data_IF_895481062837
#
_entry.id   IF_895481062837
#
_cell.length_a   1.000
_cell.length_b   1.000
_cell.length_c   1.000
_cell.angle_alpha   90.00
_cell.angle_beta   90.00
_cell.angle_gamma   90.00
#
_symmetry.space_group_name_H-M   'P 1'
#
loop_
_entity.id
_entity.type
_entity.pdbx_description
1 polymer ?
#
# COMPACT_ATOMS: atom_id res chain seq x y z
N UNK A 1 7.35 -18.56 19.11
CA UNK A 1 7.43 -17.01 18.44
C UNK A 1 7.26 -15.57 19.09
N UNK A 2 5.92 -15.83 19.77
CA UNK A 2 5.39 -14.67 21.15
C UNK A 2 6.23 -14.44 22.19
N UNK A 3 6.96 -15.45 22.34
CA UNK A 3 8.07 -14.76 23.25
C UNK A 3 9.15 -14.29 22.91
N UNK A 4 10.02 -14.60 22.22
CA UNK A 4 10.98 -14.39 21.16
C UNK A 4 10.28 -12.56 20.95
N UNK A 5 9.41 -12.53 20.45
CA UNK A 5 9.02 -11.11 19.44
C UNK A 5 8.53 -10.12 21.37
N UNK A 6 8.63 -10.59 22.40
CA UNK A 6 7.77 -9.74 23.72
C UNK A 6 9.38 -9.28 24.00
N UNK A 7 10.42 -10.55 23.90
CA UNK A 7 11.97 -10.05 24.28
C UNK A 7 12.32 -9.02 23.65
N UNK A 8 12.64 -8.70 22.17
CA UNK A 8 12.39 -7.95 21.46
C UNK A 8 11.80 -6.60 21.40
N UNK A 9 10.50 -6.79 21.64
CA UNK A 9 10.09 -5.38 22.09
C UNK A 9 10.29 -4.66 23.34
N UNK A 10 10.38 -5.57 24.09
CA UNK A 10 11.19 -5.35 26.04
C UNK A 10 12.10 -4.46 25.93
N UNK A 11 13.26 -4.70 24.50
CA UNK A 11 14.48 -3.81 24.62
C UNK A 11 14.54 -3.04 24.08
N UNK A 12 13.61 -2.94 23.10
CA UNK A 12 13.60 -1.58 22.16
C UNK A 12 12.41 -0.45 23.00
N UNK A 13 11.89 -1.12 23.79
CA UNK A 13 11.07 0.27 25.20
C UNK A 13 12.05 0.24 25.82
N UNK A 14 12.96 -0.29 26.65
CA UNK A 14 13.68 0.10 27.43
C UNK A 14 14.68 1.11 26.98
N UNK A 15 15.33 0.82 25.49
CA UNK A 15 16.07 1.58 24.77
C UNK A 15 15.96 2.93 24.50
N UNK A 16 14.22 2.77 24.24
CA UNK A 16 13.75 4.10 23.85
C UNK A 16 13.53 5.09 24.90
N UNK A 17 13.46 4.31 26.42
CA UNK A 17 13.20 5.48 27.52
C UNK A 17 14.77 5.73 28.25
N UNK A 18 15.75 5.06 28.06
CA UNK A 18 16.79 5.27 28.19
C UNK A 18 17.50 6.37 27.13
N UNK A 19 16.90 7.36 25.82
CA UNK A 19 17.67 7.57 25.07
C UNK A 19 17.43 9.04 25.47
N UNK A 20 18.28 9.75 25.54
CA UNK A 20 18.09 10.94 26.20
C UNK A 20 17.39 12.28 25.37
N UNK A 21 16.97 11.49 24.13
CA UNK A 21 16.55 12.51 22.89
C UNK A 21 14.56 11.56 23.08
N UNK A 22 14.50 11.29 23.94
CA UNK A 22 13.56 10.57 23.96
C UNK A 22 12.50 11.50 23.54
N UNK A 23 12.21 12.55 24.57
CA UNK A 23 11.19 13.47 24.03
C UNK A 23 10.88 14.32 22.68
N UNK A 24 12.10 14.28 22.22
CA UNK A 24 12.42 14.62 20.53
C UNK A 24 11.51 13.84 19.64
N UNK A 25 11.99 12.66 19.92
CA UNK A 25 11.53 11.69 18.58
C UNK A 25 9.93 11.68 18.83
N UNK A 26 10.04 11.19 16.96
CA UNK A 26 8.50 11.08 16.55
C UNK A 26 8.24 9.74 15.47
N UNK A 27 8.94 9.07 16.00
CA UNK A 27 8.70 7.67 15.79
C UNK A 27 7.92 6.79 16.55
N UNK A 28 6.75 6.09 15.65
CA UNK A 28 5.27 5.45 16.81
C UNK A 28 5.74 4.71 17.84
N UNK A 29 6.91 4.12 18.44
CA UNK A 29 7.37 3.22 19.49
C UNK A 29 7.42 4.77 20.74
N UNK A 30 8.14 5.91 20.38
CA UNK A 30 8.15 6.67 20.96
C UNK A 30 6.78 7.83 21.36
N UNK A 31 6.04 8.04 20.46
CA UNK A 31 4.98 8.59 20.17
C UNK A 31 3.67 7.53 21.12
N UNK A 32 3.58 6.00 20.96
CA UNK A 32 2.69 5.71 22.02
C UNK A 32 3.35 5.22 23.50
N UNK A 33 4.57 5.30 23.56
CA UNK A 33 5.21 5.82 25.00
C UNK A 33 4.92 6.53 25.79
N UNK A 34 4.82 7.61 24.99
CA UNK A 34 4.52 9.55 24.98
C UNK A 34 2.71 9.24 25.57
N UNK A 35 2.05 8.66 25.01
CA UNK A 35 0.42 8.44 24.68
C UNK A 35 0.40 8.09 26.14
N UNK A 36 -1.06 8.35 26.49
CA UNK A 36 -1.58 8.27 27.77
C UNK A 36 -3.23 7.73 27.75
N UNK A 37 -3.93 7.02 28.41
CA UNK A 37 -5.19 7.05 28.32
C UNK A 37 -6.30 7.54 29.15
N UNK A 38 -7.58 7.59 28.27
CA UNK A 38 -8.76 9.21 29.01
C UNK A 38 -8.47 9.48 30.14
N UNK A 39 -7.88 8.64 31.27
CA UNK A 39 -7.90 8.27 32.68
C UNK A 39 -6.02 9.42 33.23
N UNK A 40 -5.62 9.60 32.51
CA UNK A 40 -4.70 10.18 32.29
C UNK A 40 -3.50 9.37 32.57
N UNK A 41 -3.69 7.85 33.19
CA UNK A 41 -2.61 6.74 33.16
C UNK A 41 -1.89 6.45 31.95
N UNK A 42 -0.38 6.17 32.08
CA UNK A 42 0.50 5.64 30.76
C UNK A 42 0.38 4.56 30.32
N UNK A 43 0.09 4.63 28.98
CA UNK A 43 -0.12 3.17 28.19
C UNK A 43 0.88 2.03 28.53
N UNK A 44 0.46 0.57 29.09
CA UNK A 44 1.39 -0.22 29.71
C UNK A 44 2.31 -0.91 28.33
N UNK A 45 3.49 -1.48 28.79
CA UNK A 45 4.41 -2.29 27.55
C UNK A 45 3.71 -3.50 26.95
N UNK A 46 3.37 -3.88 27.93
CA UNK A 46 2.16 -5.14 27.08
C UNK A 46 1.38 -4.74 26.39
N UNK A 47 0.53 -3.37 26.41
CA UNK A 47 -0.29 -2.75 25.43
C UNK A 47 0.36 -2.27 24.03
N UNK A 48 1.33 -1.26 24.26
CA UNK A 48 2.57 -1.25 23.38
C UNK A 48 3.04 -2.29 22.65
N UNK A 49 3.43 -3.54 23.10
CA UNK A 49 3.67 -4.89 22.50
C UNK A 49 2.84 -4.55 21.73
N UNK A 50 1.22 -4.84 22.45
CA UNK A 50 0.06 -5.81 21.68
C UNK A 50 0.01 -5.01 20.20
N UNK A 51 -0.22 -3.59 20.41
CA UNK A 51 -0.10 -2.45 18.94
C UNK A 51 0.46 -2.23 17.95
N UNK A 52 1.79 -2.54 18.30
CA UNK A 52 3.08 -2.65 17.85
C UNK A 52 2.93 -3.87 16.82
N UNK A 53 2.54 -5.00 17.05
CA UNK A 53 2.52 -6.27 16.62
C UNK A 53 0.93 -6.48 15.72
N UNK A 54 0.19 -5.65 16.17
CA UNK A 54 -0.86 -5.23 15.31
C UNK A 54 -0.82 -4.25 13.93
N UNK A 55 -0.11 -3.69 14.08
CA UNK A 55 0.20 -2.09 13.30
C UNK A 55 1.37 -3.30 11.95
N UNK A 56 2.46 -3.71 12.66
CA UNK A 56 3.80 -4.54 12.27
C UNK A 56 2.48 -5.56 10.68
N UNK A 57 1.58 -6.26 11.41
CA UNK A 57 1.00 -7.55 10.84
C UNK A 57 0.11 -7.29 9.82
N UNK A 58 -0.53 -5.84 9.97
CA UNK A 58 -1.60 -4.78 9.34
C UNK A 58 -0.51 -4.05 8.46
N UNK A 59 0.54 -3.89 8.21
CA UNK A 59 1.08 -3.14 7.13
C UNK A 59 2.38 -3.65 6.41
N UNK A 60 2.64 -4.89 6.87
CA UNK A 60 3.12 -5.77 6.07
C UNK A 60 2.49 -6.08 4.84
N UNK A 61 2.02 -6.73 5.18
CA UNK A 61 1.22 -7.75 4.47
C UNK A 61 0.46 -7.08 2.99
N UNK A 62 -0.30 -5.88 3.81
CA UNK A 62 -0.87 -5.41 2.49
C UNK A 62 -0.24 -4.40 1.64
N UNK A 63 0.76 -3.90 2.30
CA UNK A 63 1.55 -3.12 1.03
C UNK A 63 2.57 -3.86 0.79
N UNK A 64 3.19 -5.29 0.80
CA UNK A 64 3.73 -6.00 -0.05
C UNK A 64 2.87 -6.60 -0.92
N UNK A 65 1.45 -6.79 -0.73
CA UNK A 65 0.75 -7.25 -2.07
C UNK A 65 0.48 -6.31 -2.67
N UNK A 66 0.22 -5.16 -2.20
CA UNK A 66 -0.04 -3.86 -3.56
C UNK A 66 1.12 -3.80 -4.40
N UNK A 67 2.42 -4.25 -3.64
CA UNK A 67 3.74 -3.92 -4.61
C UNK A 67 3.34 -5.37 -5.54
N UNK A 68 3.21 -6.22 -5.27
CA UNK A 68 3.06 -7.36 -6.02
C UNK A 68 1.96 -7.27 -7.41
N UNK A 69 1.07 -7.08 -6.94
CA UNK A 69 0.01 -6.38 -8.25
C UNK A 69 0.48 -5.05 -8.80
N UNK A 70 1.07 -4.14 -8.23
CA UNK A 70 1.52 -3.26 -8.95
C UNK A 70 3.02 -3.85 -10.40
N UNK A 71 3.29 -4.53 -9.44
CA UNK A 71 4.48 -5.24 -10.86
C UNK A 71 4.41 -6.02 -11.92
N UNK A 72 3.28 -6.97 -11.63
CA UNK A 72 1.76 -7.81 -12.05
C UNK A 72 1.44 -6.54 -13.51
N UNK A 73 0.57 -5.60 -12.78
CA UNK A 73 -0.04 -4.85 -13.63
C UNK A 73 0.87 -4.19 -14.70
N UNK A 74 1.92 -3.51 -13.91
CA UNK A 74 3.23 -2.96 -14.62
C UNK A 74 3.48 -3.73 -15.91
N UNK A 75 4.30 -4.85 -15.61
CA UNK A 75 4.74 -5.82 -16.98
C UNK A 75 3.85 -6.49 -17.76
N UNK A 76 2.34 -6.29 -17.43
CA UNK A 76 1.22 -6.60 -18.68
C UNK A 76 0.73 -4.92 -19.09
N UNK A 77 1.21 -4.14 -19.25
CA UNK A 77 1.16 -2.70 -19.52
C UNK A 77 2.40 -2.66 -19.90
N UNK A 78 3.38 -3.09 -21.22
CA UNK A 78 4.25 -2.60 -21.48
C UNK A 78 4.52 -0.99 -21.71
N UNK A 79 3.49 -0.14 -22.65
CA UNK A 79 3.26 1.15 -22.64
C UNK A 79 3.47 1.80 -21.63
N UNK A 80 2.47 1.55 -20.70
CA UNK A 80 2.70 2.11 -19.22
C UNK A 80 3.78 2.47 -19.09
N UNK A 81 4.40 1.20 -18.28
CA UNK A 81 5.40 0.50 -17.86
C UNK A 81 7.09 1.62 -18.56
N UNK A 82 6.73 1.54 -19.79
CA UNK A 82 7.80 2.72 -20.45
C UNK A 82 7.68 4.21 -20.24
N UNK A 83 5.95 4.36 -20.13
CA UNK A 83 6.29 6.08 -19.72
C UNK A 83 6.38 6.46 -18.15
N UNK A 84 5.96 5.46 -17.48
CA UNK A 84 6.38 5.76 -15.75
C UNK A 84 7.54 5.47 -15.87
N UNK A 85 8.42 4.66 -16.83
CA UNK A 85 10.25 4.87 -16.15
C UNK A 85 10.86 5.86 -17.25
N UNK A 86 10.23 6.44 -18.20
CA UNK A 86 10.34 7.48 -18.88
C UNK A 86 10.37 9.04 -17.72
N UNK A 87 9.52 8.88 -17.04
CA UNK A 87 9.13 10.23 -15.98
C UNK A 87 9.86 9.77 -15.04
N UNK A 88 9.81 8.87 -14.45
CA UNK A 88 11.15 8.64 -13.57
C UNK A 88 12.67 8.98 -13.64
N UNK A 89 13.32 8.72 -14.88
CA UNK A 89 14.39 8.88 -15.24
C UNK A 89 14.57 10.32 -15.48
N UNK A 90 13.79 11.22 -16.03
CA UNK A 90 13.68 12.79 -15.75
C UNK A 90 13.12 13.46 -14.56
N UNK A 91 13.09 12.42 -13.50
CA UNK A 91 13.05 13.08 -11.99
C UNK A 91 12.20 13.48 -11.60
N UNK A 92 10.91 13.40 -12.05
CA UNK A 92 9.57 13.51 -12.01
C UNK A 92 8.60 12.10 -11.16
N UNK A 93 7.41 12.22 -11.09
CA UNK A 93 6.55 11.44 -10.47
C UNK A 93 4.97 11.41 -10.15
N UNK A 94 4.81 12.28 -10.95
CA UNK A 94 2.92 12.27 -10.81
C UNK A 94 2.47 10.56 -11.45
N UNK A 95 2.77 10.46 -12.32
CA UNK A 95 2.44 9.04 -13.25
C UNK A 95 2.74 7.81 -12.26
N UNK A 96 4.08 8.23 -11.54
CA UNK A 96 4.08 7.20 -10.15
C UNK A 96 2.50 7.10 -9.11
N UNK A 97 2.88 7.80 -9.22
CA UNK A 97 1.36 8.02 -8.23
C UNK A 97 0.02 8.02 -8.38
N UNK A 98 -0.07 8.63 -9.67
CA UNK A 98 -1.14 7.86 -10.44
C UNK A 98 -1.37 6.17 -10.65
N UNK A 99 -0.35 5.69 -10.69
CA UNK A 99 -0.26 4.23 -11.23
C UNK A 99 -0.51 3.42 -10.18
N UNK A 100 0.02 4.13 -8.42
CA UNK A 100 -0.67 3.63 -7.68
C UNK A 100 -1.67 3.77 -6.98
N UNK A 101 -2.42 4.91 -7.25
CA UNK A 101 -3.54 4.65 -6.95
C UNK A 101 -4.89 3.81 -8.19
N UNK A 102 -4.35 3.59 -9.32
CA UNK A 102 -4.60 2.75 -10.33
C UNK A 102 -4.72 1.48 -9.85
N UNK A 103 -3.91 1.21 -9.24
CA UNK A 103 -3.24 -0.52 -8.52
C UNK A 103 -4.07 -0.50 -7.98
N UNK A 104 -4.48 0.45 -6.88
CA UNK A 104 -5.45 -0.20 -5.31
C UNK A 104 -7.00 0.13 -5.93
N UNK A 105 -6.97 0.79 -7.11
CA UNK A 105 -8.26 0.44 -7.55
C UNK A 105 -8.74 -0.42 -8.11
N UNK A 106 -8.07 -0.80 -8.76
CA UNK A 106 -7.98 -1.81 -9.65
C UNK A 106 -8.00 -3.09 -9.33
N UNK A 107 -6.93 -3.20 -8.04
CA UNK A 107 -6.73 -4.23 -7.16
C UNK A 107 -6.60 -4.39 -6.16
N UNK A 108 -7.65 -3.82 -5.88
CA UNK A 108 -8.11 -3.84 -4.15
C UNK A 108 -7.78 -5.07 -2.98
N UNK A 109 -6.55 -4.63 -2.63
CA UNK A 109 -5.87 -5.64 -1.58
C UNK A 109 -6.55 -6.14 -0.41
N UNK A 110 -7.75 -5.25 -0.21
CA UNK A 110 -9.17 -5.82 1.05
C UNK A 110 -10.57 -5.27 0.09
N UNK A 111 -11.19 -6.28 -0.15
CA UNK A 111 -12.17 -6.41 -1.21
C UNK A 111 -13.31 -5.69 -0.61
N UNK A 112 -13.30 -6.01 0.67
CA UNK A 112 -14.78 -4.82 1.59
C UNK A 112 -14.41 -4.83 3.09
N UNK A 113 -15.49 -4.60 3.51
CA UNK A 113 -15.46 -4.20 4.95
C UNK A 113 -16.44 -4.28 5.38
N UNK A 114 -17.02 -4.84 6.82
CA UNK A 114 -17.94 -5.24 7.09
C UNK A 114 -18.08 -4.03 8.54
N UNK A 115 -19.64 -3.31 8.81
CA UNK A 115 -20.23 -3.08 10.16
C UNK A 115 -21.35 -4.17 10.42
N UNK A 116 -21.48 -3.65 11.88
CA UNK A 116 -22.59 -4.50 12.45
C UNK A 116 -23.26 -3.29 13.03
N UNK A 117 -24.78 -2.72 12.78
CA UNK A 117 -25.63 -2.02 13.13
C UNK A 117 -25.67 -1.91 14.35
N UNK A 118 -25.51 -1.31 15.36
CA UNK A 118 -25.89 -0.44 17.02
C UNK A 118 -27.37 -0.62 17.25
N UNK A 119 -28.09 -0.01 16.12
CA UNK A 119 -29.40 0.48 16.32
C UNK A 119 -30.14 0.24 14.75
N UNK A 120 -31.24 0.49 14.57
CA UNK A 120 -32.10 0.36 13.20
C UNK A 120 -31.64 1.91 12.40
N UNK A 121 -30.98 1.65 11.10
CA UNK A 121 -30.57 2.53 10.44
C UNK A 121 -31.38 2.76 8.95
N UNK A 122 -31.08 3.84 8.30
CA UNK A 122 -32.10 3.98 6.79
C UNK A 122 -30.59 4.01 6.49
N UNK A 123 -30.65 3.08 5.32
CA UNK A 123 -29.59 3.39 4.16
C UNK A 123 -30.54 3.73 2.50
N UNK A 124 -30.36 4.64 1.81
CA UNK A 124 -31.37 4.56 0.76
C UNK A 124 -32.92 4.69 1.02
N UNK A 125 -33.66 3.53 0.35
CA UNK A 125 -34.70 3.09 0.87
C UNK A 125 -34.74 2.14 1.61
N UNK A 126 -34.11 1.21 1.56
CA UNK A 126 -33.96 0.18 3.07
C UNK A 126 -33.55 1.04 4.40
N UNK A 127 -34.50 -0.39 5.04
CA UNK A 127 -34.47 0.25 6.49
C UNK A 127 -33.58 -1.52 7.19
N UNK A 128 -32.48 -1.19 7.63
CA UNK A 128 -31.74 -1.94 8.18
C UNK A 128 -31.91 -2.22 9.58
N UNK A 129 -32.11 -3.36 10.20
CA UNK A 129 -32.67 -3.58 11.87
C UNK A 129 -31.54 -3.65 12.57
N UNK A 130 -31.29 -3.21 14.03
CA UNK A 130 -30.38 -3.78 14.71
C UNK A 130 -29.79 -5.28 14.57
N UNK A 131 -27.92 -5.01 14.73
CA UNK A 131 -27.56 -6.16 15.00
C UNK A 131 -27.41 -7.03 13.71
N UNK A 132 -27.15 -5.82 11.98
CA UNK A 132 -27.44 -6.90 10.83
C UNK A 132 -25.97 -6.17 10.28
N UNK A 133 -25.18 -7.12 9.77
CA UNK A 133 -23.97 -6.93 9.27
C UNK A 133 -24.67 -6.27 8.11
N UNK A 134 -23.53 -4.94 7.41
CA UNK A 134 -23.78 -3.95 6.13
C UNK A 134 -22.06 -4.40 5.79
N UNK A 135 -22.09 -4.89 4.79
CA UNK A 135 -20.81 -5.36 3.64
C UNK A 135 -21.15 -3.94 3.06
N UNK A 136 -19.70 -3.66 3.03
CA UNK A 136 -19.29 -2.71 2.00
C UNK A 136 -18.10 -3.01 0.96
N UNK A 137 -18.69 -3.10 -0.25
CA UNK A 137 -17.93 -4.07 -1.35
C UNK A 137 -16.66 -2.96 -1.72
N UNK A 138 -15.59 -3.18 -1.18
CA UNK A 138 -14.59 -2.08 -2.00
C UNK A 138 -14.39 -2.47 -3.55
N UNK A 139 -14.61 -3.78 -3.93
CA UNK A 139 -14.43 -3.74 -5.47
C UNK A 139 -15.39 -3.47 -5.78
N UNK A 140 -16.73 -3.91 -5.75
CA UNK A 140 -17.91 -3.66 -6.63
C UNK A 140 -17.71 -1.92 -6.50
N UNK A 141 -17.67 -1.13 -5.62
CA UNK A 141 -17.57 0.49 -5.67
C UNK A 141 -16.40 1.10 -6.58
N UNK A 142 -15.46 0.14 -7.00
CA UNK A 142 -13.93 0.49 -7.96
C UNK A 142 -14.53 -0.16 -8.95
N UNK A 143 -15.31 -1.06 -9.27
CA UNK A 143 -15.85 -1.35 -10.62
C UNK A 143 -16.45 -0.84 -11.50
N UNK A 144 -17.50 0.61 -10.61
CA UNK A 144 -18.27 1.37 -10.96
C UNK A 144 -17.62 1.94 -12.22
N UNK A 145 -18.62 1.72 -13.30
CA UNK A 145 -18.77 2.78 -14.86
C UNK A 145 -19.18 3.85 -14.59
N UNK A 146 -20.17 4.54 -13.39
CA UNK A 146 -20.47 5.82 -13.08
C UNK A 146 -19.51 6.26 -12.38
N UNK A 147 -18.33 5.84 -12.00
CA UNK A 147 -17.69 6.33 -11.10
C UNK A 147 -15.86 6.58 -11.62
N UNK A 148 -15.66 5.76 -12.73
CA UNK A 148 -14.44 5.31 -13.43
C UNK A 148 -14.76 4.49 -14.71
N UNK A 149 -15.06 4.97 -15.94
CA UNK A 149 -15.08 5.39 -16.86
C UNK A 149 -14.31 4.05 -17.43
N UNK A 150 -14.96 3.01 -17.73
CA UNK A 150 -13.45 2.07 -18.39
C UNK A 150 -13.54 1.30 -17.31
N UNK A 151 -14.02 0.81 -16.50
CA UNK A 151 -13.30 0.66 -14.91
C UNK A 151 -12.73 -0.79 -15.16
N UNK A 152 -13.14 -1.58 -15.85
CA UNK A 152 -12.04 -2.92 -16.04
C UNK A 152 -10.88 -2.68 -16.51
N UNK A 153 -10.57 -1.51 -17.47
CA UNK A 153 -9.00 -0.61 -17.75
C UNK A 153 -8.15 -1.10 -16.76
N UNK A 154 -7.35 -1.11 -17.02
CA UNK A 154 -6.04 -0.77 -16.17
C UNK A 154 -5.39 0.44 -16.66
N UNK A 155 -5.82 1.67 -16.15
CA UNK A 155 -5.31 3.18 -16.71
C UNK A 155 -5.03 4.47 -15.74
N UNK A 156 -3.88 4.12 -15.76
CA UNK A 156 -3.19 5.44 -14.36
C UNK A 156 -3.60 6.58 -14.65
N UNK A 157 -3.73 6.88 -16.60
CA UNK A 157 -4.03 8.80 -16.85
C UNK A 157 -5.72 8.69 -16.12
N UNK A 158 -5.93 8.45 -15.87
CA UNK A 158 -7.46 8.72 -14.87
C UNK A 158 -7.27 9.52 -14.00
N UNK A 159 -5.90 9.36 -12.48
CA UNK A 159 -5.82 10.25 -11.87
C UNK A 159 -4.46 10.72 -11.82
N UNK A 160 -4.00 11.19 -12.95
CA UNK A 160 -2.83 11.74 -13.43
C UNK A 160 -3.58 13.43 -13.77
N UNK A 161 -3.37 14.29 -12.86
CA UNK A 161 -3.87 15.85 -12.16
C UNK A 161 -5.23 15.70 -11.81
N UNK A 162 -5.58 14.55 -11.39
CA UNK A 162 -7.02 14.34 -10.72
C UNK A 162 -6.96 13.34 -9.55
N UNK A 163 -6.59 13.56 -8.70
CA UNK A 163 -6.33 13.42 -7.37
C UNK A 163 -7.37 11.98 -6.86
N UNK A 164 -7.87 11.65 -6.49
CA UNK A 164 -9.22 10.30 -6.93
C UNK A 164 -10.34 10.78 -5.52
N UNK A 165 -11.60 10.62 -6.08
CA UNK A 165 -13.15 11.14 -5.29
C UNK A 165 -12.61 10.58 -3.99
N UNK A 166 -12.42 11.01 -2.66
CA UNK A 166 -12.15 9.97 -1.26
C UNK A 166 -14.28 9.16 -1.27
N UNK A 167 -14.88 9.53 -2.31
CA UNK A 167 -16.07 8.75 -1.64
C UNK A 167 -16.28 7.25 -3.09
N UNK A 168 -15.52 8.03 -4.20
CA UNK A 168 -15.72 6.28 -4.97
C UNK A 168 -14.52 5.56 -4.89
N UNK A 169 -13.48 6.29 -4.63
CA UNK A 169 -11.75 5.97 -4.36
C UNK A 169 -11.69 5.33 -3.01
N UNK A 170 -11.70 3.90 -2.49
CA UNK A 170 -11.51 3.88 -1.26
C UNK A 170 -11.36 2.40 -0.61
N UNK A 171 -10.01 2.31 -1.16
CA UNK A 171 -9.09 1.31 -1.19
C UNK A 171 -9.01 0.60 0.54
N UNK A 172 -8.53 2.08 0.80
CA UNK A 172 -8.76 2.28 2.58
C UNK A 172 -9.71 2.13 3.23
N UNK A 173 -10.83 2.15 3.14
CA UNK A 173 -12.07 2.40 3.76
C UNK A 173 -12.46 4.01 3.97
N UNK A 174 -13.47 3.59 4.81
CA UNK A 174 -13.47 4.86 5.06
C UNK A 174 -14.38 5.68 6.40
N UNK A 175 -14.76 6.29 6.87
CA UNK A 175 -15.03 7.06 8.12
C UNK A 175 -14.44 6.86 9.29
N UNK A 176 -14.82 6.83 10.24
CA UNK A 176 -13.98 6.36 11.76
C UNK A 176 -13.28 5.53 11.68
N UNK A 177 -13.55 4.55 10.74
CA UNK A 177 -12.55 3.27 10.76
C UNK A 177 -11.74 3.22 9.43
N UNK A 178 -11.42 4.56 8.95
CA UNK A 178 -10.35 4.39 8.05
C UNK A 178 -9.08 3.93 8.06
N UNK A 179 -8.16 3.46 7.47
CA UNK A 179 -7.07 2.99 7.80
C UNK A 179 -6.33 3.96 7.99
N UNK A 180 -5.56 3.70 9.30
CA UNK A 180 -4.75 4.84 9.75
C UNK A 180 -3.48 4.89 9.31
N UNK A 181 -2.88 3.79 8.73
CA UNK A 181 -1.57 3.75 7.85
C UNK A 181 -1.46 4.12 6.22
N UNK A 182 -3.15 4.72 5.86
CA UNK A 182 -2.98 4.80 4.18
C UNK A 182 -1.94 6.05 3.59
N UNK A 183 -1.16 7.10 4.85
CA UNK A 183 -0.44 7.80 4.37
C UNK A 183 0.87 7.18 3.97
N UNK A 184 1.33 6.78 5.07
CA UNK A 184 2.68 5.51 4.96
C UNK A 184 2.28 4.76 4.19
N UNK A 185 1.51 3.80 3.99
CA UNK A 185 1.14 3.26 2.83
C UNK A 185 1.94 3.56 1.63
N UNK A 186 1.22 5.10 1.24
CA UNK A 186 1.18 5.71 -0.20
C UNK A 186 2.55 5.70 -0.01
N UNK A 187 3.49 6.60 0.71
CA UNK A 187 4.66 6.63 0.99
C UNK A 187 5.57 5.73 0.71
N UNK A 188 5.14 4.24 1.08
CA UNK A 188 6.42 3.20 1.35
C UNK A 188 6.14 2.53 -0.15
N UNK A 189 4.94 2.71 -0.61
CA UNK A 189 4.70 1.95 -2.05
C UNK A 189 5.73 3.11 -3.18
N UNK A 190 5.40 4.30 -2.87
CA UNK A 190 6.14 5.31 -3.95
C UNK A 190 7.66 5.17 -3.65
N UNK A 191 8.11 5.22 -2.64
CA UNK A 191 9.54 4.47 -2.58
C UNK A 191 10.24 3.58 -3.01
N UNK A 192 9.33 2.59 -2.62
CA UNK A 192 9.54 1.05 -3.22
C UNK A 192 9.72 0.76 -4.55
N UNK A 193 8.25 1.27 -5.55
CA UNK A 193 8.27 0.67 -6.82
C UNK A 193 9.08 1.89 -7.64
N UNK A 194 9.18 3.38 -7.07
CA UNK A 194 10.46 4.33 -7.69
C UNK A 194 12.08 3.38 -7.93
N UNK A 195 12.04 2.90 -6.53
CA UNK A 195 13.34 2.26 -6.17
C UNK A 195 13.75 0.78 -7.21
N UNK A 196 12.47 0.37 -7.28
CA UNK A 196 12.19 -1.06 -7.84
C UNK A 196 12.67 -0.67 -9.75
N UNK A 197 11.96 0.47 -10.21
CA UNK A 197 11.60 0.68 -11.66
C UNK A 197 13.29 1.51 -12.19
N UNK A 198 14.16 1.97 -11.18
CA UNK A 198 15.31 2.69 -11.46
C UNK A 198 16.05 1.68 -11.25
N UNK A 199 15.94 0.37 -10.49
CA UNK A 199 17.19 -0.15 -10.37
C UNK A 199 17.13 -1.75 -11.52
N UNK A 200 15.63 -2.10 -11.99
CA UNK A 200 15.60 -2.98 -12.71
C UNK A 200 14.53 -2.89 -13.93
N UNK A 201 14.70 -3.29 -15.03
CA UNK A 201 13.92 -3.78 -16.13
C UNK A 201 13.32 -4.49 -15.67
N UNK A 202 11.72 -4.93 -16.02
CA UNK A 202 10.79 -6.06 -15.99
C UNK A 202 10.60 -6.85 -17.33
N UNK A 203 10.38 -7.64 -16.97
CA UNK A 203 9.68 -8.71 -18.73
C UNK A 203 8.83 -8.37 -18.58
N UNK A 204 8.50 -8.10 -19.79
CA UNK A 204 7.15 -7.32 -20.60
C UNK A 204 6.30 -9.21 -20.87
N UNK A 205 5.35 -8.93 -20.68
CA UNK A 205 4.08 -9.86 -21.01
C UNK A 205 2.35 -9.44 -21.67
N UNK A 206 2.13 -10.47 -22.84
CA UNK A 206 0.50 -10.04 -23.11
C UNK A 206 0.03 -11.49 -22.56
N UNK A 207 0.17 -11.93 -21.67
CA UNK A 207 -0.59 -13.39 -21.04
C UNK A 207 -1.56 -12.99 -20.19
N UNK A 208 -2.49 -13.47 -19.84
CA UNK A 208 -3.94 -13.28 -19.29
C UNK A 208 -3.54 -12.57 -17.68
N UNK A 209 -4.09 -11.86 -17.06
CA UNK A 209 -3.72 -11.51 -15.78
C UNK A 209 -3.12 -12.74 -14.52
N UNK A 210 -2.83 -12.63 -13.70
CA UNK A 210 -2.87 -13.67 -12.64
C UNK A 210 -4.45 -13.81 -11.85
N UNK A 211 -4.69 -14.49 -11.51
CA UNK A 211 -6.48 -14.96 -10.83
C UNK A 211 -5.98 -14.12 -9.18
N UNK A 212 -7.12 -13.71 -8.68
CA UNK A 212 -7.12 -13.09 -7.58
C UNK A 212 -7.14 -14.40 -6.61
N UNK A 213 -6.03 -14.35 -5.52
CA UNK A 213 -5.85 -15.35 -4.62
C UNK A 213 -6.04 -14.66 -3.15
N UNK A 214 -7.77 -15.45 -2.53
CA UNK A 214 -7.56 -15.44 -0.95
C UNK A 214 -6.44 -15.66 -0.35
N UNK A 215 -5.68 -14.49 0.73
CA UNK A 215 -4.81 -14.92 1.77
C UNK A 215 -5.76 -14.57 2.98
N UNK A 216 -6.81 -14.96 3.25
CA UNK A 216 -7.66 -14.56 4.36
C UNK A 216 -8.43 -13.41 3.73
N UNK A 217 -7.95 -12.43 5.06
CA UNK A 217 -8.69 -10.95 4.34
C UNK A 217 -8.04 -10.25 2.93
N UNK A 218 -6.92 -10.51 2.90
CA UNK A 218 -6.06 -10.02 1.77
C UNK A 218 -6.32 -10.36 0.70
N UNK A 219 -6.27 -9.97 -1.08
CA UNK A 219 -6.73 -10.71 -1.76
C UNK A 219 -5.33 -10.26 -2.91
N UNK A 220 -4.63 -11.38 -3.37
CA UNK A 220 -3.20 -11.19 -3.72
C UNK A 220 -3.56 -11.90 -5.49
N UNK A 221 -2.01 -11.75 -5.89
CA UNK A 221 -1.54 -12.55 -7.19
C UNK A 221 -1.59 -13.72 -7.37
N UNK A 222 -2.33 -14.48 -7.69
CA UNK A 222 -2.07 -16.15 -7.85
C UNK A 222 -0.86 -16.66 -7.93
N UNK A 223 -0.02 -16.11 -8.37
CA UNK A 223 1.45 -16.68 -8.79
C UNK A 223 2.15 -15.47 -7.71
N UNK A 224 1.89 -14.71 -6.73
CA UNK A 224 2.78 -13.63 -6.63
C UNK A 224 3.45 -12.56 -7.10
N UNK A 225 2.43 -12.29 -8.22
CA UNK A 225 3.02 -11.31 -8.60
C UNK A 225 4.24 -11.14 -9.51
N UNK A 226 4.53 -12.58 -10.17
CA UNK A 226 6.07 -13.41 -10.56
C UNK A 226 6.75 -12.77 -11.87
N UNK A 227 7.85 -11.93 -11.61
CA UNK A 227 8.32 -11.38 -12.89
C UNK A 227 9.87 -11.75 -12.98
N UNK A 228 10.41 -11.74 -14.64
CA UNK A 228 11.80 -11.60 -14.66
C UNK A 228 11.71 -10.58 -14.43
N UNK A 229 13.21 -10.17 -14.00
CA UNK A 229 13.65 -8.77 -14.07
C UNK A 229 15.43 -9.29 -13.86
N UNK A 230 15.46 -8.21 -14.80
CA UNK A 230 17.34 -7.00 -15.11
C UNK A 230 17.53 -6.12 -14.27
N UNK A 231 18.84 -6.56 -13.66
CA UNK A 231 19.58 -5.06 -13.69
C UNK A 231 19.82 -3.91 -14.48
N UNK A 232 18.94 -2.58 -14.40
CA UNK A 232 19.83 -1.65 -15.22
C UNK A 232 20.91 -1.23 -15.60
N UNK A 233 21.26 -1.15 -17.15
CA UNK A 233 22.29 -0.40 -16.92
C UNK A 233 22.95 0.98 -16.27
N UNK A 234 23.32 1.49 -15.35
CA UNK A 234 23.53 2.67 -14.74
C UNK A 234 24.17 3.46 -15.85
N UNK A 235 23.65 4.59 -16.13
CA UNK A 235 24.00 5.75 -17.37
C UNK A 235 25.66 5.98 -16.99
N UNK A 236 26.38 6.35 -15.70
CA UNK A 236 27.74 6.31 -15.37
C UNK A 236 28.54 4.63 -16.13
N UNK A 237 27.93 3.72 -16.05
CA UNK A 237 28.85 2.51 -16.55
C UNK A 237 28.81 2.43 -17.88
N UNK A 238 27.78 2.85 -18.53
CA UNK A 238 27.64 2.78 -20.09
C UNK A 238 28.98 3.95 -20.60
N UNK A 239 28.87 4.75 -19.99
CA UNK A 239 29.58 6.16 -20.54
C UNK A 239 30.95 5.45 -20.14
N UNK A 240 31.46 4.89 -19.27
CA UNK A 240 32.56 3.93 -19.02
C UNK A 240 33.35 2.97 -19.82
N UNK A 241 32.05 2.03 -20.63
CA UNK A 241 32.16 0.99 -21.50
C UNK A 241 32.32 2.11 -22.59
N UNK A 242 31.47 2.92 -23.67
CA UNK A 242 32.11 3.70 -24.08
C UNK A 242 33.38 4.48 -24.39
N UNK A 243 34.06 4.90 -23.56
CA UNK A 243 35.04 5.64 -23.26
C UNK A 243 36.12 4.39 -23.32
N UNK A 244 36.14 3.37 -22.74
CA UNK A 244 37.04 2.20 -23.08
C UNK A 244 36.85 1.72 -24.28
N UNK A 245 36.10 2.08 -25.36
CA UNK A 245 35.58 1.33 -26.36
C UNK A 245 36.50 2.31 -27.40
N UNK A 246 36.23 3.49 -27.05
CA UNK A 246 36.90 4.89 -27.62
C UNK A 246 38.55 4.71 -27.54
N UNK A 247 38.93 3.61 -26.80
CA UNK A 247 40.53 3.69 -26.54
C UNK A 247 41.27 2.97 -26.88
N UNK A 248 40.47 1.91 -27.53
CA UNK A 248 41.39 0.30 -28.09
C UNK A 248 40.96 0.61 -29.66
#
# INVERSE_FOLDING_TARGET
MRRRYDAIIAQLIADARNDPHFEERNDVLALMLQARYEDGSPITDDHVADELLTLLAAGHETTATTLAWAVERLRRHPRMLNRLTAELDAGESELLQATIFEVQRNRPVINATARITKERIRLGEWVIPERHAVLVSISLAHASERSFPDAAAFNPDRFVGNPPDSHAWVPFGGGIRRCIGAAFANMELMVTLRALLREFEFGTTYAPGEPMHSRGVATAPGRGGLAVVHRRARVADAVREDAAQVSA
#
